data_IF_717662609417
#
_entry.id   IF_717662609417
#
_cell.length_a   1.000
_cell.length_b   1.000
_cell.length_c   1.000
_cell.angle_alpha   90.00
_cell.angle_beta   90.00
_cell.angle_gamma   90.00
#
_symmetry.space_group_name_H-M   'P 1'
#
loop_
_entity.id
_entity.type
_entity.pdbx_description
1 polymer ?
#
# COMPACT_ATOMS: atom_id res chain seq x y z
N UNK A 1 -14.01 -20.33 1.06
CA UNK A 1 -12.91 -19.28 1.65
C UNK A 1 -11.87 -19.95 0.92
N UNK A 2 -10.58 -19.53 0.59
CA UNK A 2 -9.28 -20.23 0.02
C UNK A 2 -8.47 -20.33 1.89
N UNK A 3 -7.93 -22.04 1.35
CA UNK A 3 -6.72 -21.77 2.64
C UNK A 3 -5.39 -21.30 2.32
N UNK A 4 -4.88 -21.19 3.26
CA UNK A 4 -3.43 -20.39 3.00
C UNK A 4 -2.36 -21.29 2.59
N UNK A 5 -2.40 -22.54 2.20
CA UNK A 5 -2.14 -23.64 1.06
C UNK A 5 -2.51 -23.34 -0.50
N UNK A 6 -3.75 -22.96 -0.67
CA UNK A 6 -4.52 -22.89 -1.77
C UNK A 6 -3.94 -21.46 -2.32
N UNK A 7 -3.96 -20.79 -1.67
CA UNK A 7 -2.85 -19.17 -1.96
C UNK A 7 -1.58 -19.52 -1.79
N UNK A 8 -0.68 -20.63 -1.60
CA UNK A 8 0.72 -20.29 -1.62
C UNK A 8 0.40 -20.51 -2.88
N UNK A 9 0.27 -21.92 -2.88
CA UNK A 9 -0.02 -22.69 -4.10
C UNK A 9 -0.05 -21.54 -5.17
N UNK A 10 -0.87 -20.94 -5.26
CA UNK A 10 -1.78 -19.92 -6.44
C UNK A 10 -0.35 -19.17 -7.06
N UNK A 11 0.20 -18.66 -5.37
CA UNK A 11 0.94 -17.11 -5.71
C UNK A 11 2.58 -17.94 -6.38
N UNK A 12 2.62 -19.56 -6.12
CA UNK A 12 4.21 -20.17 -6.20
C UNK A 12 3.85 -20.58 -8.17
N UNK A 13 3.01 -20.38 -8.60
CA UNK A 13 2.60 -20.61 -9.93
C UNK A 13 2.91 -19.62 -10.64
N UNK A 14 2.29 -18.55 -10.07
CA UNK A 14 2.14 -16.94 -11.09
C UNK A 14 4.43 -16.50 -10.86
N UNK A 15 4.76 -16.67 -9.47
CA UNK A 15 6.26 -16.25 -9.36
C UNK A 15 7.07 -16.43 -10.81
N UNK A 16 7.43 -15.79 -10.80
CA UNK A 16 8.47 -16.16 -12.33
C UNK A 16 9.91 -17.05 -12.22
N UNK A 17 10.06 -18.02 -12.86
CA UNK A 17 10.90 -19.31 -12.49
C UNK A 17 10.87 -19.87 -11.18
N UNK A 18 9.17 -19.79 -10.96
CA UNK A 18 9.26 -20.75 -9.84
C UNK A 18 9.72 -19.87 -7.92
N UNK A 19 10.59 -19.28 -8.58
CA UNK A 19 11.74 -19.13 -6.91
C UNK A 19 11.51 -16.90 -7.03
N UNK A 20 11.54 -16.97 -5.27
CA UNK A 20 11.69 -15.77 -5.24
C UNK A 20 13.19 -15.26 -5.30
N UNK A 21 13.60 -13.74 -6.03
CA UNK A 21 14.46 -13.24 -6.22
C UNK A 21 14.56 -11.72 -5.86
N UNK A 22 13.78 -10.89 -7.14
CA UNK A 22 13.54 -9.63 -6.34
C UNK A 22 12.14 -9.23 -6.28
N UNK A 23 11.42 -10.10 -6.64
CA UNK A 23 9.69 -10.05 -6.63
C UNK A 23 9.00 -9.79 -5.20
N UNK A 24 8.45 -8.74 -5.17
CA UNK A 24 7.51 -9.05 -3.68
C UNK A 24 5.98 -9.41 -4.17
N UNK A 25 5.58 -9.27 -2.83
CA UNK A 25 4.49 -9.53 -2.93
C UNK A 25 3.36 -8.20 -2.10
N UNK A 26 2.41 -7.88 -3.33
CA UNK A 26 1.80 -7.13 -2.91
C UNK A 26 0.48 -7.25 -2.48
N UNK A 27 -0.37 -7.05 -1.23
CA UNK A 27 -1.83 -7.60 -0.68
C UNK A 27 -3.04 -6.76 -1.05
N UNK A 28 -3.26 -6.59 -1.37
CA UNK A 28 -4.54 -5.77 -2.25
C UNK A 28 -6.04 -6.15 -1.90
N UNK A 29 -7.11 -5.46 -2.12
CA UNK A 29 -8.06 -6.22 -2.54
C UNK A 29 -9.32 -5.39 -1.06
N UNK A 30 -10.15 -5.17 -1.91
CA UNK A 30 -11.21 -4.27 -0.68
C UNK A 30 -10.17 -3.90 0.23
N UNK A 31 -10.11 -4.04 1.85
CA UNK A 31 -9.41 -3.27 2.59
C UNK A 31 -8.63 -4.74 3.04
N UNK A 32 -7.43 -4.86 2.65
CA UNK A 32 -6.37 -6.21 3.20
C UNK A 32 -6.16 -6.16 4.88
N UNK A 33 -5.87 -5.27 5.63
CA UNK A 33 -5.89 -5.05 7.03
C UNK A 33 -7.80 -5.39 7.54
N UNK A 34 -8.79 -5.58 6.74
CA UNK A 34 -9.94 -5.67 7.65
C UNK A 34 -10.40 -7.05 7.65
N UNK A 35 -10.32 -7.67 9.08
CA UNK A 35 -10.55 -8.85 9.29
C UNK A 35 -9.89 -10.35 8.79
N UNK A 36 -8.21 -10.04 8.06
CA UNK A 36 -7.28 -10.66 7.66
C UNK A 36 -6.24 -11.30 8.30
N UNK A 37 -6.01 -9.75 9.00
CA UNK A 37 -4.71 -9.93 9.96
C UNK A 37 -4.28 -11.45 10.74
N UNK A 38 -5.45 -12.58 11.36
CA UNK A 38 -4.96 -13.74 11.76
C UNK A 38 -4.81 -14.55 10.81
N UNK A 39 -5.29 -14.26 9.05
CA UNK A 39 -4.26 -15.25 8.09
C UNK A 39 -3.15 -14.84 7.52
N UNK A 40 -2.70 -14.22 7.74
CA UNK A 40 -1.73 -13.84 7.10
C UNK A 40 -0.16 -14.26 7.72
N UNK A 41 -0.01 -14.94 9.13
CA UNK A 41 1.38 -15.80 9.32
C UNK A 41 1.14 -17.23 8.57
N UNK A 42 -0.30 -17.74 8.66
CA UNK A 42 -0.43 -19.07 8.30
C UNK A 42 0.38 -18.96 6.63
N UNK A 43 -0.03 -18.24 5.93
CA UNK A 43 0.42 -17.88 4.53
C UNK A 43 1.95 -17.12 4.68
N UNK A 44 2.27 -16.50 5.23
CA UNK A 44 3.89 -15.42 4.94
C UNK A 44 4.74 -16.60 5.78
N UNK A 45 4.24 -17.72 6.73
CA UNK A 45 4.97 -18.68 6.77
C UNK A 45 5.28 -20.10 6.39
N UNK A 46 4.35 -19.94 5.12
CA UNK A 46 4.07 -20.78 4.33
C UNK A 46 5.80 -21.52 3.65
N UNK A 47 5.90 -22.63 3.74
CA UNK A 47 7.27 -22.94 2.80
C UNK A 47 7.62 -22.86 1.55
N UNK A 48 6.28 -22.18 0.61
CA UNK A 48 6.65 -21.25 -0.69
C UNK A 48 6.85 -20.17 -0.83
N UNK A 49 6.78 -19.40 0.77
CA UNK A 49 7.00 -18.42 0.67
C UNK A 49 8.27 -17.95 1.71
N UNK A 50 9.30 -18.80 1.23
CA UNK A 50 10.47 -18.60 2.12
C UNK A 50 11.84 -17.95 1.72
N UNK A 51 11.13 -17.23 0.27
CA UNK A 51 12.50 -16.60 -0.08
C UNK A 51 11.87 -15.42 -0.51
N UNK A 52 10.73 -15.22 0.13
CA UNK A 52 9.88 -13.53 0.05
C UNK A 52 10.75 -12.55 1.33
N UNK A 53 10.98 -11.67 0.43
CA UNK A 53 11.86 -10.77 1.05
C UNK A 53 10.75 -9.32 1.58
N UNK A 54 10.22 -8.84 0.94
CA UNK A 54 9.57 -8.00 0.81
C UNK A 54 8.23 -8.03 0.76
N UNK A 55 7.02 -7.37 1.25
CA UNK A 55 5.98 -7.50 1.20
C UNK A 55 4.83 -5.95 1.30
N UNK A 56 3.96 -5.61 0.42
CA UNK A 56 3.20 -4.59 0.52
C UNK A 56 1.78 -4.72 0.87
N UNK A 57 1.01 -3.90 1.85
CA UNK A 57 -0.27 -3.77 2.10
C UNK A 57 -0.39 -2.71 1.17
N UNK A 58 -1.48 -2.46 0.43
CA UNK A 58 -2.49 -1.36 -0.15
C UNK A 58 -3.45 -1.68 0.67
N UNK A 59 -3.43 -0.43 1.36
CA UNK A 59 -4.80 -0.13 2.60
C UNK A 59 -5.42 1.16 2.33
N UNK A 60 -6.36 1.77 3.02
CA UNK A 60 -7.24 2.62 2.83
C UNK A 60 -6.68 3.58 4.05
N UNK A 61 -6.04 2.89 5.46
CA UNK A 61 -5.38 3.29 6.48
C UNK A 61 -6.59 3.66 7.25
N UNK A 62 -7.15 2.71 7.65
CA UNK A 62 -8.58 2.88 8.69
C UNK A 62 -8.79 1.64 9.78
N UNK A 63 -7.76 0.71 9.20
CA UNK A 63 -7.28 -0.17 9.84
C UNK A 63 -6.07 -0.47 11.02
N UNK A 64 -6.86 -0.68 12.22
CA UNK A 64 -5.19 -1.30 13.05
C UNK A 64 -5.06 -2.51 12.91
N UNK A 65 -3.74 -2.29 13.09
CA UNK A 65 -3.37 -3.81 13.45
C UNK A 65 -3.06 -4.38 15.04
N UNK A 66 -3.86 -5.72 14.68
CA UNK A 66 -4.01 -6.14 15.49
C UNK A 66 -2.70 -6.20 16.76
N UNK A 67 -2.72 -6.17 18.03
CA UNK A 67 -1.40 -6.60 18.90
C UNK A 67 -0.54 -7.73 18.44
N UNK A 68 -1.27 -8.88 18.04
CA UNK A 68 -0.24 -9.80 17.99
C UNK A 68 0.30 -10.00 16.29
N UNK A 69 -0.69 -8.92 15.14
CA UNK A 69 -0.23 -9.28 13.75
C UNK A 69 0.90 -8.15 13.97
N UNK A 70 1.02 -6.98 14.39
CA UNK A 70 2.13 -5.64 14.77
C UNK A 70 3.27 -6.63 15.23
N UNK A 71 3.03 -7.67 16.63
CA UNK A 71 4.59 -8.62 16.70
C UNK A 71 4.85 -9.61 16.07
N UNK A 72 3.92 -9.82 15.05
CA UNK A 72 4.71 -11.02 14.38
C UNK A 72 5.30 -10.36 13.55
N UNK A 73 4.82 -9.33 12.64
CA UNK A 73 5.11 -8.74 11.33
C UNK A 73 6.61 -8.01 11.52
N UNK A 74 7.00 -7.33 12.90
CA UNK A 74 8.45 -7.46 13.13
C UNK A 74 9.37 -8.51 13.62
N UNK A 75 8.35 -9.49 14.13
CA UNK A 75 9.68 -11.07 14.16
C UNK A 75 9.90 -11.39 12.34
N UNK A 76 8.89 -10.99 11.90
CA UNK A 76 8.68 -11.57 9.99
C UNK A 76 10.24 -11.02 9.41
N UNK A 77 10.26 -9.29 9.61
CA UNK A 77 10.98 -8.85 9.01
C UNK A 77 12.82 -9.16 9.55
N UNK A 78 13.02 -9.22 10.83
CA UNK A 78 14.45 -9.87 11.37
C UNK A 78 14.47 -11.03 11.69
N UNK A 79 13.82 -12.59 11.33
CA UNK A 79 14.35 -13.51 11.38
C UNK A 79 14.79 -14.44 10.40
N UNK A 80 14.75 -13.63 9.48
CA UNK A 80 15.69 -14.57 8.06
C UNK A 80 16.99 -14.10 8.66
N UNK A 81 17.18 -12.96 8.61
CA UNK A 81 18.58 -12.20 9.07
C UNK A 81 19.86 -12.94 10.63
N UNK A 82 18.63 -13.00 11.38
CA UNK A 82 19.09 -14.06 12.78
C UNK A 82 19.74 -15.57 11.93
N UNK A 83 18.61 -15.58 10.82
CA UNK A 83 19.44 -17.00 10.50
C UNK A 83 20.58 -16.98 9.31
N UNK A 84 21.24 -15.61 9.35
CA UNK A 84 22.53 -15.28 8.09
C UNK A 84 21.70 -15.38 6.75
N UNK A 85 20.17 -14.84 6.15
CA UNK A 85 19.50 -14.59 5.56
C UNK A 85 19.22 -12.68 5.28
N UNK A 86 18.51 -12.75 4.36
CA UNK A 86 18.13 -10.97 4.15
C UNK A 86 17.61 -10.62 5.06
N UNK A 87 17.39 -9.03 5.58
CA UNK A 87 16.23 -8.44 6.12
C UNK A 87 15.08 -8.37 5.12
N UNK A 88 13.80 -8.42 5.74
CA UNK A 88 12.94 -8.58 5.38
C UNK A 88 11.92 -7.42 5.18
N UNK A 89 11.42 -6.70 4.57
CA UNK A 89 10.77 -5.63 4.18
C UNK A 89 9.49 -5.14 4.69
N UNK A 90 8.51 -4.41 5.39
CA UNK A 90 6.66 -4.74 5.21
C UNK A 90 6.82 -3.03 4.91
N UNK A 91 6.32 -3.14 3.80
CA UNK A 91 5.37 -1.03 3.88
C UNK A 91 3.83 -1.52 3.57
N UNK A 92 3.87 -0.52 4.09
CA UNK A 92 2.40 0.06 4.15
C UNK A 92 1.93 1.22 3.33
N UNK A 93 1.15 0.83 1.74
CA UNK A 93 1.13 1.78 0.51
C UNK A 93 -0.78 2.53 1.29
N UNK A 94 -0.62 3.43 1.76
CA UNK A 94 -1.87 4.00 2.77
C UNK A 94 -2.49 4.91 1.72
N UNK A 95 -3.46 4.71 0.79
CA UNK A 95 -4.50 5.46 -0.64
C UNK A 95 -5.74 5.88 0.94
N UNK A 96 -4.86 6.87 1.58
CA UNK A 96 -6.21 7.23 2.45
C UNK A 96 -7.18 8.35 1.39
N UNK A 97 -8.73 7.90 1.99
CA UNK A 97 -9.38 8.61 1.22
C UNK A 97 -10.03 10.11 1.28
N UNK A 98 -10.00 11.05 -0.03
CA UNK A 98 -10.44 12.24 0.30
C UNK A 98 -11.55 12.66 -0.41
N UNK A 99 -12.12 13.65 0.36
CA UNK A 99 -14.22 13.93 -0.03
C UNK A 99 -14.59 13.51 -1.32
N UNK A 100 -13.42 13.69 -2.36
CA UNK A 100 -14.04 13.60 -3.64
C UNK A 100 -14.02 12.35 -4.04
N UNK A 101 -13.89 11.51 -3.44
CA UNK A 101 -14.44 9.89 -3.18
C UNK A 101 -15.34 9.63 -2.78
N UNK A 102 -16.47 10.90 -2.20
CA UNK A 102 -17.32 10.33 -0.97
C UNK A 102 -17.58 9.62 0.16
N UNK A 103 -16.43 9.52 0.40
CA UNK A 103 -16.17 9.11 2.13
C UNK A 103 -16.17 10.61 3.02
N UNK A 104 -16.40 9.97 4.22
CA UNK A 104 -16.01 11.05 5.20
C UNK A 104 -14.79 11.21 5.57
N UNK A 105 -14.86 12.70 5.99
CA UNK A 105 -13.38 13.06 6.46
C UNK A 105 -13.05 12.62 7.61
N UNK A 106 -14.04 11.98 8.78
CA UNK A 106 -13.55 11.67 10.25
C UNK A 106 -13.51 9.86 9.97
N UNK A 107 -14.29 9.33 8.76
CA UNK A 107 -14.05 7.80 8.56
C UNK A 107 -13.03 7.31 8.12
N UNK A 108 -12.37 8.95 7.04
CA UNK A 108 -11.29 8.28 5.51
C UNK A 108 -9.99 8.76 6.49
N UNK A 109 -9.57 9.93 7.29
CA UNK A 109 -8.65 10.21 7.73
C UNK A 109 -8.25 9.99 9.27
N UNK A 110 -7.22 9.07 9.24
CA UNK A 110 -6.70 8.11 10.61
C UNK A 110 -5.34 8.69 10.68
N UNK A 111 -4.93 9.31 11.50
CA UNK A 111 -3.29 9.67 11.41
C UNK A 111 -2.96 8.89 12.63
N UNK A 112 -3.42 8.90 13.45
CA UNK A 112 -2.72 8.13 14.23
C UNK A 112 -2.34 6.22 13.99
N UNK A 113 -3.14 5.71 13.19
CA UNK A 113 -3.38 4.47 12.56
C UNK A 113 -2.37 4.55 11.84
N UNK A 114 -1.99 5.64 10.98
CA UNK A 114 -1.47 5.48 9.90
C UNK A 114 0.49 5.59 10.39
N UNK A 115 0.12 6.88 11.97
CA UNK A 115 1.61 6.26 12.35
C UNK A 115 1.85 5.15 13.54
N UNK A 116 1.09 4.26 13.82
CA UNK A 116 1.64 3.07 13.85
C UNK A 116 1.96 2.28 13.09
N UNK A 117 1.61 1.98 11.52
CA UNK A 117 2.09 1.20 10.36
C UNK A 117 3.78 1.79 9.96
N UNK A 118 4.24 2.86 10.82
CA UNK A 118 5.38 3.66 10.76
C UNK A 118 6.35 2.93 11.83
N UNK A 119 5.62 2.42 13.05
CA UNK A 119 6.47 1.67 14.23
C UNK A 119 6.73 0.17 13.66
N UNK A 120 5.94 -0.64 12.70
CA UNK A 120 5.87 -1.81 12.07
C UNK A 120 6.68 -1.73 11.26
N UNK A 121 6.66 -0.95 9.79
CA UNK A 121 7.66 -1.38 8.41
C UNK A 121 7.29 0.67 7.85
N UNK A 122 7.85 0.43 6.85
CA UNK A 122 7.66 1.84 5.92
C UNK A 122 6.16 2.24 5.67
N UNK A 123 6.10 3.33 5.78
CA UNK A 123 4.70 3.68 5.64
C UNK A 123 5.11 4.91 4.36
N UNK A 124 3.96 5.31 3.43
CA UNK A 124 3.38 5.92 2.47
C UNK A 124 2.03 6.49 2.67
N UNK A 125 1.80 7.69 2.32
CA UNK A 125 0.11 8.37 1.94
C UNK A 125 0.35 8.24 0.36
N UNK A 126 -0.45 8.18 -0.37
CA UNK A 126 -0.99 8.49 -1.46
C UNK A 126 -2.48 9.29 -1.41
N UNK A 127 -2.56 10.49 -2.18
CA UNK A 127 -3.98 10.83 -2.75
C UNK A 127 -4.14 10.49 -4.00
N UNK A 128 -5.16 10.32 -4.36
CA UNK A 128 -5.81 10.39 -5.32
C UNK A 128 -6.65 12.02 -5.71
N UNK A 129 -6.02 12.48 -6.43
CA UNK A 129 -6.49 13.93 -7.47
C UNK A 129 -6.84 14.06 -8.48
N UNK A 130 -8.13 15.20 -8.55
CA UNK A 130 -7.68 15.71 -10.47
C UNK A 130 -8.25 17.04 -10.51
N UNK A 131 -7.98 17.60 -9.01
CA UNK A 131 -8.44 19.17 -8.96
C UNK A 131 -7.32 19.63 -8.08
N UNK A 132 -7.48 21.36 -8.10
CA UNK A 132 -6.59 22.07 -7.29
C UNK A 132 -7.39 21.70 -5.91
N UNK A 133 -9.16 21.96 -5.77
CA UNK A 133 -9.55 21.52 -4.65
C UNK A 133 -9.37 20.41 -3.73
N UNK A 134 -8.93 18.94 -4.71
CA UNK A 134 -8.47 17.73 -3.72
C UNK A 134 -7.62 18.01 -3.65
N UNK A 135 -6.42 18.54 -4.27
CA UNK A 135 -4.88 18.87 -3.90
C UNK A 135 -4.80 19.63 -2.56
N UNK A 136 -5.84 20.75 -2.27
CA UNK A 136 -6.13 21.60 -1.00
C UNK A 136 -6.45 20.58 0.05
N UNK A 137 -7.47 19.67 -0.21
CA UNK A 137 -8.03 18.71 1.19
C UNK A 137 -6.60 17.66 1.19
N UNK A 138 -5.68 17.35 0.00
CA UNK A 138 -4.75 16.43 -0.09
C UNK A 138 -3.55 17.04 1.17
N UNK A 139 -3.21 18.26 0.72
CA UNK A 139 -2.11 19.27 1.88
C UNK A 139 -3.16 19.24 3.53
N UNK A 140 -4.49 19.57 3.60
CA UNK A 140 -4.95 19.39 4.63
C UNK A 140 -5.05 18.19 5.63
N UNK A 141 -4.42 17.25 4.96
CA UNK A 141 -5.30 16.13 5.42
C UNK A 141 -3.24 15.61 5.86
N UNK A 142 -2.22 16.04 4.60
CA UNK A 142 -0.85 15.54 5.54
C UNK A 142 -0.55 16.18 6.35
N UNK A 143 -1.09 17.70 6.83
CA UNK A 143 -1.01 18.23 8.07
C UNK A 143 -1.39 17.51 9.19
N UNK A 144 -2.52 16.77 8.81
CA UNK A 144 -3.32 16.59 10.23
C UNK A 144 -1.50 15.16 10.47
N UNK A 145 -1.79 14.08 9.40
CA UNK A 145 -0.82 13.11 9.76
C UNK A 145 0.41 13.65 10.22
N UNK A 146 1.15 14.59 9.27
CA UNK A 146 2.47 15.17 10.12
C UNK A 146 2.43 15.79 11.84
N UNK A 147 0.85 16.35 12.02
CA UNK A 147 0.86 16.70 13.72
C UNK A 147 0.63 15.62 14.38
N UNK A 148 -0.19 14.18 13.88
CA UNK A 148 0.31 13.18 14.69
C UNK A 148 1.27 12.57 14.90
N UNK A 149 2.28 12.99 13.77
CA UNK A 149 3.64 12.44 14.27
C UNK A 149 4.39 11.46 13.01
N UNK A 150 3.66 11.10 11.61
CA UNK A 150 3.87 10.59 10.11
C UNK A 150 5.30 11.45 10.40
N UNK A 151 5.76 10.48 9.29
CA UNK A 151 7.55 11.10 9.15
C UNK A 151 7.33 10.65 7.43
N UNK A 152 6.76 9.50 7.03
CA UNK A 152 6.67 9.21 4.99
C UNK A 152 6.74 10.37 4.44
N UNK A 153 6.73 9.39 3.05
CA UNK A 153 6.54 10.19 1.77
C UNK A 153 4.95 10.44 1.84
N UNK A 154 4.75 11.69 1.11
CA UNK A 154 3.36 11.50 0.43
C UNK A 154 3.44 11.61 -1.39
N UNK A 155 2.69 10.96 -1.71
CA UNK A 155 2.43 11.13 -3.18
C UNK A 155 1.07 11.52 -3.59
N UNK A 156 1.23 11.84 -5.06
CA UNK A 156 -0.23 12.23 -5.56
C UNK A 156 -0.26 11.91 -6.71
N UNK A 157 -1.20 10.98 -7.12
CA UNK A 157 -1.80 10.10 -8.32
C UNK A 157 -2.90 10.84 -8.77
N UNK A 158 -2.97 10.92 -10.09
CA UNK A 158 -4.07 11.14 -10.84
C UNK A 158 -5.66 10.12 -10.65
N UNK A 159 -6.19 10.91 -10.87
CA UNK A 159 -7.81 9.98 -10.76
C UNK A 159 -8.29 9.68 -11.90
N UNK A 160 -8.89 8.15 -12.20
CA UNK A 160 -9.23 7.79 -13.35
C UNK A 160 -8.66 6.28 -13.30
N UNK A 161 -9.79 5.65 -14.27
CA UNK A 161 -9.69 3.86 -14.52
C UNK A 161 -9.64 3.60 -15.95
N UNK A 162 -9.92 4.74 -16.36
CA UNK A 162 -9.66 4.30 -18.47
C UNK A 162 -8.93 5.83 -18.54
N UNK A 163 -7.97 5.19 -19.36
CA UNK A 163 -6.76 6.27 -20.33
C UNK A 163 -7.56 6.98 -20.78
N UNK A 164 -8.09 7.82 -21.54
CA UNK A 164 -9.30 9.35 -21.77
C UNK A 164 -8.87 9.83 -20.48
N UNK A 165 -9.64 9.61 -19.13
CA UNK A 165 -9.79 10.15 -18.01
C UNK A 165 -8.36 10.39 -17.42
N UNK A 166 -7.53 9.53 -17.29
CA UNK A 166 -6.16 9.12 -16.77
C UNK A 166 -5.66 10.41 -17.48
N UNK A 167 -5.64 10.46 -18.64
CA UNK A 167 -4.79 11.43 -19.64
C UNK A 167 -4.88 12.80 -19.73
N UNK A 168 -6.54 13.26 -18.77
CA UNK A 168 -6.68 14.80 -18.84
C UNK A 168 -6.08 14.96 -17.56
N UNK A 169 -5.83 13.84 -16.61
CA UNK A 169 -5.27 14.73 -15.27
C UNK A 169 -3.97 14.62 -14.80
N UNK A 170 -3.76 13.51 -15.88
CA UNK A 170 -1.96 12.99 -15.16
C UNK A 170 -0.69 14.20 -15.40
N UNK A 171 -0.69 15.18 -16.20
CA UNK A 171 -0.26 16.03 -15.84
C UNK A 171 -0.50 17.41 -15.08
N UNK A 172 -1.57 17.60 -14.76
CA UNK A 172 -2.08 18.64 -13.77
C UNK A 172 -1.33 17.96 -12.73
N UNK A 173 -1.61 16.74 -12.37
CA UNK A 173 -0.99 16.46 -10.85
C UNK A 173 0.38 16.40 -10.90
N UNK A 174 0.93 15.39 -11.96
CA UNK A 174 2.35 16.16 -12.17
C UNK A 174 2.68 17.92 -11.72
N UNK A 175 2.11 18.33 -12.49
CA UNK A 175 2.52 19.47 -12.40
C UNK A 175 2.08 20.19 -10.88
N UNK A 176 1.05 19.98 -10.11
CA UNK A 176 1.27 20.43 -8.95
C UNK A 176 1.69 19.35 -8.02
N UNK A 177 2.50 18.10 -7.83
CA UNK A 177 3.66 17.57 -7.37
C UNK A 177 4.73 18.58 -7.46
N UNK A 178 5.63 18.42 -8.22
CA UNK A 178 6.34 19.39 -8.89
C UNK A 178 6.58 20.74 -8.40
N UNK A 179 5.45 21.54 -8.47
CA UNK A 179 5.31 22.79 -7.60
C UNK A 179 5.49 23.02 -6.47
N UNK A 180 5.12 21.75 -5.56
CA UNK A 180 4.92 21.72 -3.84
C UNK A 180 5.96 20.99 -3.44
N UNK A 181 6.94 20.24 -3.83
CA UNK A 181 7.98 19.71 -3.83
C UNK A 181 7.07 17.90 -3.28
N UNK A 182 6.37 17.20 -3.89
CA UNK A 182 5.57 16.16 -3.53
C UNK A 182 6.00 15.29 -4.62
N UNK A 183 6.04 13.82 -4.19
CA UNK A 183 5.92 13.19 -4.83
C UNK A 183 4.98 12.66 -5.72
N UNK A 184 4.96 12.14 -7.12
CA UNK A 184 4.26 11.55 -8.03
C UNK A 184 4.20 10.13 -8.20
N UNK A 185 3.12 9.52 -8.53
CA UNK A 185 2.79 8.00 -8.32
C UNK A 185 1.64 7.90 -9.99
N UNK A 186 2.50 7.48 -10.68
CA UNK A 186 1.81 6.89 -11.88
C UNK A 186 0.74 5.66 -11.43
N UNK A 187 -0.09 5.49 -12.76
CA UNK A 187 -0.76 4.47 -12.97
C UNK A 187 -0.56 3.38 -14.11
N UNK A 188 1.02 3.18 -14.37
CA UNK A 188 1.12 2.20 -15.52
C UNK A 188 0.76 1.58 -16.26
N UNK A 189 -0.59 0.23 -15.56
CA UNK A 189 -1.45 -0.27 -15.62
C UNK A 189 -2.53 0.60 -16.30
N UNK A 190 -2.66 1.68 -16.70
CA UNK A 190 -3.80 2.32 -17.33
C UNK A 190 -3.19 2.40 -18.70
N UNK A 191 -1.93 3.19 -19.18
CA UNK A 191 -1.84 3.58 -20.35
C UNK A 191 -0.91 2.38 -20.54
N UNK A 192 -0.45 1.76 -20.26
CA UNK A 192 -0.11 0.45 -21.12
C UNK A 192 -0.86 -0.99 -21.16
N UNK A 193 -2.00 -1.13 -20.46
CA UNK A 193 -2.76 -2.20 -20.63
C UNK A 193 -4.34 -2.03 -20.82
N UNK A 194 -4.51 -0.20 -21.15
CA UNK A 194 -5.79 -0.10 -20.37
C UNK A 194 -7.03 -0.19 -19.09
N UNK A 195 -5.81 -0.46 -18.46
CA UNK A 195 -6.42 -1.29 -16.77
C UNK A 195 -7.23 -2.40 -17.55
N UNK A 196 -7.04 -3.60 -18.02
CA UNK A 196 -7.54 -5.02 -18.60
C UNK A 196 -7.22 -5.79 -16.88
N UNK A 197 -8.23 -6.42 -16.71
CA UNK A 197 -8.19 -7.47 -15.53
C UNK A 197 -7.27 -8.30 -15.88
N UNK A 198 -6.50 -8.33 -14.79
CA UNK A 198 -5.76 -9.58 -14.52
C UNK A 198 -4.01 -8.81 -15.27
N UNK A 199 -3.61 -7.52 -15.68
CA UNK A 199 -2.56 -7.18 -15.77
C UNK A 199 -1.95 -5.90 -14.87
#
# INVERSE_FOLDING_TARGET
MLTSDAIADRIAEIIPHGEWKDEHLVITGGEPLLGWQRAYPDLLDHPKMAGLTEITFETNGTQQLSPEFKEYLKKWQIRAWHNGGPVREVTFSVSAKLPCSGEKWEDAIKPEIVCEYEQVGTAYLKFVIATEDDFDDAVTATLEFRKAGFTGHVYLMPVGGVESVYALNNRTVADLAMKHGLRYSDRLQVPLFKNEWGT
#
